data_IF_898612322970
#
_entry.id   IF_898612322970
#
_cell.length_a   1.000
_cell.length_b   1.000
_cell.length_c   1.000
_cell.angle_alpha   90.00
_cell.angle_beta   90.00
_cell.angle_gamma   90.00
#
_symmetry.space_group_name_H-M   'P 1'
#
loop_
_entity.id
_entity.type
_entity.pdbx_description
1 polymer ?
#
# COMPACT_ATOMS: atom_id res chain seq x y z
N UNK A 1 -5.23 6.83 -3.94
CA UNK A 1 -5.86 5.33 -3.70
C UNK A 1 -6.70 5.11 -1.99
N UNK A 2 -7.73 4.67 -2.09
CA UNK A 2 -8.43 4.93 -0.87
C UNK A 2 -8.06 4.13 0.25
N UNK A 3 -8.38 3.94 1.42
CA UNK A 3 -8.25 3.57 2.47
C UNK A 3 -8.71 1.99 2.63
N UNK A 4 -9.88 1.65 1.71
CA UNK A 4 -10.12 0.08 1.45
C UNK A 4 -9.26 -0.88 0.99
N UNK A 5 -8.63 -0.24 -0.22
CA UNK A 5 -7.09 -1.03 -0.55
C UNK A 5 -6.01 -1.56 0.43
N UNK A 6 -6.11 -0.88 1.85
CA UNK A 6 -5.27 -1.19 2.54
C UNK A 6 -5.83 -2.57 3.62
N UNK A 7 -6.80 -2.79 3.08
CA UNK A 7 -7.30 -4.22 3.93
C UNK A 7 -6.84 -5.49 3.15
N UNK A 8 -6.57 -5.49 1.97
CA UNK A 8 -5.33 -6.01 1.23
C UNK A 8 -4.34 -6.51 1.41
N UNK A 9 -3.18 -5.23 2.13
CA UNK A 9 -1.72 -4.80 2.36
C UNK A 9 -1.61 -5.08 3.87
N UNK A 10 -2.78 -5.43 4.51
CA UNK A 10 -2.90 -5.29 6.35
C UNK A 10 -1.41 -6.53 6.44
N UNK A 11 -0.76 -6.29 7.45
CA UNK A 11 0.42 -7.54 7.87
C UNK A 11 -0.62 -8.66 9.06
N UNK A 12 -1.59 -7.68 9.18
CA UNK A 12 -2.25 -8.71 10.34
C UNK A 12 -4.10 -8.83 9.42
N UNK A 13 -4.53 -9.91 9.29
CA UNK A 13 -5.49 -9.92 8.66
C UNK A 13 -6.84 -9.70 10.04
N UNK A 14 -6.58 -9.81 11.63
CA UNK A 14 -7.78 -9.63 12.09
C UNK A 14 -7.62 -8.31 13.07
N UNK A 15 -8.44 -7.65 12.67
CA UNK A 15 -8.82 -6.40 13.93
C UNK A 15 -9.06 -6.84 15.18
N UNK A 16 -8.24 -6.41 16.56
CA UNK A 16 -8.27 -6.69 17.37
C UNK A 16 -8.44 -5.58 17.97
N UNK A 17 -8.97 -5.45 19.58
CA UNK A 17 -9.92 -4.22 20.40
C UNK A 17 -9.52 -4.86 21.49
N UNK A 18 -10.06 -3.80 22.74
CA UNK A 18 -9.83 -4.28 23.80
C UNK A 18 -11.05 -3.83 24.65
N UNK A 19 -11.45 -3.94 25.88
CA UNK A 19 -12.64 -3.03 26.27
C UNK A 19 -11.76 -2.29 27.53
N UNK A 20 -12.64 -1.70 28.26
CA UNK A 20 -12.16 -0.57 29.25
C UNK A 20 -11.54 -0.74 30.28
N UNK A 21 -12.19 -2.06 30.42
CA UNK A 21 -11.79 -2.93 31.94
C UNK A 21 -10.58 -3.66 31.84
N UNK A 22 -10.17 -3.28 30.65
CA UNK A 22 -8.81 -4.63 30.30
C UNK A 22 -7.51 -4.33 30.72
N UNK A 23 -6.57 -5.12 31.66
CA UNK A 23 -5.33 -4.67 32.16
C UNK A 23 -4.37 -4.33 31.34
N UNK A 24 -3.54 -3.27 32.08
CA UNK A 24 -2.63 -3.08 31.14
C UNK A 24 -1.27 -3.94 30.41
N UNK A 25 -1.56 -4.79 31.53
CA UNK A 25 -0.79 -6.01 31.74
C UNK A 25 -0.40 -6.89 29.84
N UNK A 26 -2.22 -7.18 29.96
CA UNK A 26 -2.79 -8.07 28.88
C UNK A 26 -2.35 -7.46 27.25
N UNK A 27 -2.55 -5.60 27.67
CA UNK A 27 -2.54 -4.98 26.44
C UNK A 27 -1.02 -5.18 26.06
N UNK A 28 -0.36 -4.47 27.05
CA UNK A 28 1.29 -4.78 26.79
C UNK A 28 1.55 -5.72 26.26
N UNK A 29 1.36 -7.01 26.92
CA UNK A 29 1.20 -8.49 26.11
C UNK A 29 1.35 -9.01 25.04
N UNK A 30 -0.34 -8.22 24.52
CA UNK A 30 -0.87 -8.36 23.04
C UNK A 30 0.23 -7.01 22.45
N UNK A 31 0.49 -6.24 22.58
CA UNK A 31 1.42 -5.05 21.49
C UNK A 31 2.53 -6.08 21.19
N UNK A 32 3.31 -6.76 22.18
CA UNK A 32 4.92 -7.52 22.13
C UNK A 32 4.75 -8.54 21.21
N UNK A 33 3.38 -9.64 21.53
CA UNK A 33 2.98 -10.81 20.71
C UNK A 33 2.73 -10.28 19.45
N UNK A 34 1.75 -9.38 18.84
CA UNK A 34 1.53 -8.83 17.68
C UNK A 34 2.38 -8.07 17.16
N UNK A 35 3.19 -7.79 17.76
CA UNK A 35 4.27 -6.91 17.05
C UNK A 35 4.04 -5.32 16.56
N UNK A 36 2.78 -4.69 17.26
CA UNK A 36 2.47 -3.85 17.13
C UNK A 36 2.25 -2.64 17.99
N UNK A 37 2.00 -1.42 17.22
CA UNK A 37 2.57 -0.23 18.61
C UNK A 37 1.06 0.39 19.52
N UNK A 38 0.13 -0.23 19.08
CA UNK A 38 -1.19 0.64 20.01
C UNK A 38 -2.21 -0.28 19.34
N UNK A 39 -3.48 -0.16 20.36
CA UNK A 39 -4.37 -1.06 20.33
C UNK A 39 -5.75 0.15 20.41
N UNK A 40 -6.70 -0.12 19.72
CA UNK A 40 -8.02 0.48 19.65
C UNK A 40 -8.56 0.28 21.31
N UNK A 41 -9.56 1.05 21.83
CA UNK A 41 -10.41 0.46 23.11
C UNK A 41 -11.94 0.55 22.34
N UNK A 42 -12.33 -0.24 22.75
CA UNK A 42 -14.24 -0.07 22.64
C UNK A 42 -15.30 -0.16 23.90
N UNK A 43 -16.26 -0.63 23.49
CA UNK A 43 -17.13 -0.63 24.29
C UNK A 43 -17.61 -2.14 23.31
N UNK A 44 -18.71 -2.13 24.48
CA UNK A 44 -19.54 -4.05 24.35
C UNK A 44 -20.04 -3.66 22.97
N UNK A 45 -20.74 -2.51 22.23
CA UNK A 45 -21.40 -2.38 20.95
C UNK A 45 -20.01 -2.12 19.52
N UNK A 46 -18.79 -2.35 19.79
CA UNK A 46 -17.78 -1.81 19.27
C UNK A 46 -17.59 -0.97 18.56
N UNK A 47 -18.20 0.26 19.69
CA UNK A 47 -17.85 2.15 19.60
C UNK A 47 -16.39 1.99 20.01
N UNK A 48 -15.83 2.52 19.06
CA UNK A 48 -14.24 3.08 20.05
C UNK A 48 -14.09 4.06 20.81
N UNK A 49 -14.03 3.94 21.65
CA UNK A 49 -13.44 5.39 23.14
C UNK A 49 -12.43 6.23 23.44
N UNK A 50 -11.21 4.96 22.48
CA UNK A 50 -9.80 5.10 23.03
C UNK A 50 -8.94 4.23 22.34
N UNK A 51 -7.64 4.89 22.58
CA UNK A 51 -6.38 4.15 21.78
C UNK A 51 -5.45 4.04 22.92
N UNK A 52 -4.69 2.64 23.44
CA UNK A 52 -3.79 2.48 24.09
C UNK A 52 -2.56 1.79 23.44
N UNK A 53 -1.55 2.96 23.55
CA UNK A 53 -0.13 2.79 22.88
C UNK A 53 1.04 2.55 23.39
N UNK A 54 2.35 2.09 23.08
CA UNK A 54 3.09 1.68 23.98
C UNK A 54 3.64 3.36 24.67
N UNK A 55 3.23 4.49 24.03
CA UNK A 55 3.62 5.50 24.11
C UNK A 55 2.84 6.18 26.02
N UNK A 56 1.41 5.42 26.13
CA UNK A 56 0.94 5.81 26.98
C UNK A 56 1.26 5.22 27.91
N UNK A 57 1.62 3.76 27.40
CA UNK A 57 1.83 2.59 28.72
C UNK A 57 3.50 3.29 29.48
N UNK A 58 3.96 4.05 28.90
CA UNK A 58 5.08 4.71 28.66
C UNK A 58 5.17 6.19 30.09
N UNK A 59 4.44 6.90 29.80
CA UNK A 59 4.48 7.98 29.98
C UNK A 59 3.31 8.24 31.17
N UNK A 60 2.10 7.20 31.20
CA UNK A 60 0.82 7.13 32.35
C UNK A 60 1.03 6.22 33.10
N UNK A 61 1.33 5.01 32.27
CA UNK A 61 1.84 3.93 33.92
C UNK A 61 3.24 3.85 34.37
N UNK A 62 4.36 3.66 33.62
CA UNK A 62 5.46 3.32 34.17
C UNK A 62 5.93 5.22 34.74
N UNK A 63 5.56 6.20 34.23
CA UNK A 63 6.33 7.41 34.58
C UNK A 63 5.70 7.37 36.48
N UNK A 64 3.76 6.88 36.46
CA UNK A 64 3.56 7.41 37.57
C UNK A 64 3.34 6.13 38.39
N UNK A 65 4.53 5.08 38.36
CA UNK A 65 4.65 3.94 39.08
C UNK A 65 3.11 3.34 39.48
N UNK A 66 2.37 3.53 38.46
CA UNK A 66 1.13 2.49 38.46
C UNK A 66 1.62 1.21 38.57
N UNK A 67 0.39 -0.07 39.05
CA UNK A 67 0.69 -1.78 38.53
C UNK A 67 -0.24 -1.88 37.34
N UNK A 68 0.93 -2.40 36.34
CA UNK A 68 0.12 -3.03 35.22
C UNK A 68 -1.32 -4.00 35.37
N UNK A 69 -1.04 -5.13 36.57
CA UNK A 69 -2.11 -5.36 36.38
C UNK A 69 -3.68 -5.05 37.30
N UNK A 70 -3.28 -3.69 38.32
CA UNK A 70 -4.55 -2.87 38.51
C UNK A 70 -5.10 -1.65 37.40
N UNK A 71 -4.19 -1.69 36.74
CA UNK A 71 -4.39 -0.43 35.93
C UNK A 71 -5.50 -0.83 35.02
N UNK A 72 -6.00 -0.43 34.87
CA UNK A 72 -7.36 -0.38 33.21
C UNK A 72 -7.21 0.36 32.10
N UNK A 73 -7.74 -0.01 30.65
CA UNK A 73 -7.22 0.82 29.79
C UNK A 73 -7.98 2.06 29.70
N UNK A 74 -9.35 2.12 30.03
CA UNK A 74 -9.73 3.49 30.59
C UNK A 74 -9.43 4.55 31.22
N UNK A 75 -8.30 4.15 32.37
CA UNK A 75 -7.64 4.92 33.26
C UNK A 75 -6.56 5.84 32.19
N UNK A 76 -6.11 4.84 30.79
CA UNK A 76 -4.60 5.32 30.46
C UNK A 76 -4.83 5.75 28.65
N UNK A 77 -5.99 5.59 28.57
CA UNK A 77 -6.36 5.60 27.23
C UNK A 77 -6.34 6.90 26.82
N UNK A 78 -5.95 7.48 25.62
CA UNK A 78 -6.93 8.56 24.63
C UNK A 78 -8.00 7.96 24.43
N UNK A 79 -8.56 9.19 24.91
CA UNK A 79 -9.63 9.11 24.14
C UNK A 79 -9.76 10.86 22.90
N UNK A 80 -9.00 11.73 22.65
CA UNK A 80 -9.26 12.42 21.70
C UNK A 80 -8.59 11.68 20.39
N UNK A 81 -9.54 11.06 19.20
CA UNK A 81 -9.26 10.41 18.48
C UNK A 81 -9.46 10.74 17.50
N UNK A 82 -8.81 11.19 16.43
CA UNK A 82 -8.88 11.17 14.87
C UNK A 82 -8.68 9.74 14.14
N UNK A 83 -10.14 10.00 13.37
CA UNK A 83 -10.24 8.84 12.83
C UNK A 83 -10.63 8.72 10.98
N UNK A 84 -10.86 8.04 10.54
CA UNK A 84 -10.74 7.93 8.91
C UNK A 84 -11.90 7.22 8.74
N UNK A 85 -12.78 7.27 7.17
CA UNK A 85 -13.61 6.19 6.71
C UNK A 85 -12.83 5.56 5.59
N UNK A 86 -13.55 4.72 5.11
CA UNK A 86 -12.81 3.52 4.19
C UNK A 86 -12.55 4.06 2.93
N UNK A 87 -13.53 5.44 2.80
CA UNK A 87 -13.59 5.91 1.13
C UNK A 87 -12.80 7.27 1.29
N UNK A 88 -11.97 7.18 2.89
CA UNK A 88 -10.98 8.79 2.72
C UNK A 88 -9.90 8.26 1.59
N UNK A 89 -9.06 9.55 1.37
CA UNK A 89 -7.69 9.13 0.43
C UNK A 89 -6.76 9.11 1.30
N UNK A 90 -5.91 7.88 0.78
CA UNK A 90 -5.00 7.50 1.39
C UNK A 90 -3.79 8.85 2.18
N UNK A 91 -3.13 9.66 0.78
CA UNK A 91 -2.37 10.46 0.85
C UNK A 91 -2.90 11.51 2.07
N UNK A 92 -4.27 11.69 1.83
CA UNK A 92 -5.00 12.74 2.75
C UNK A 92 -5.00 12.45 4.01
N UNK A 93 -4.93 11.49 4.44
CA UNK A 93 -4.64 10.18 5.77
C UNK A 93 -3.47 10.46 5.90
N UNK A 94 -2.27 9.95 5.53
CA UNK A 94 -1.14 10.37 5.92
C UNK A 94 -0.72 11.73 6.69
N UNK A 95 -1.27 12.64 5.60
CA UNK A 95 -0.68 14.51 5.74
C UNK A 95 -1.78 14.38 7.24
N UNK A 96 -2.58 14.00 7.48
CA UNK A 96 -3.31 14.11 8.90
C UNK A 96 -2.62 13.63 9.84
N UNK A 97 -2.38 11.77 9.80
CA UNK A 97 -1.24 11.80 10.59
C UNK A 97 -0.23 12.31 10.65
N UNK A 98 0.74 12.75 10.06
CA UNK A 98 1.65 13.75 10.07
C UNK A 98 1.36 14.74 10.91
N UNK A 99 0.64 15.62 10.63
CA UNK A 99 0.07 17.09 11.24
C UNK A 99 -0.28 16.91 12.63
N UNK A 100 -0.69 15.83 12.79
CA UNK A 100 -1.27 15.34 14.44
C UNK A 100 -0.24 14.41 15.38
N UNK A 101 0.56 14.30 14.47
CA UNK A 101 1.89 13.26 14.76
C UNK A 101 1.36 12.19 15.90
N UNK A 102 0.51 11.59 15.02
CA UNK A 102 -0.14 10.64 15.12
C UNK A 102 0.55 8.92 14.44
N UNK A 103 0.61 7.67 14.68
CA UNK A 103 0.95 6.95 13.88
C UNK A 103 -0.41 5.74 13.94
N UNK A 104 -1.07 6.07 13.92
CA UNK A 104 -2.86 4.88 14.26
C UNK A 104 -3.92 5.84 13.70
N UNK A 105 -4.74 4.90 12.77
CA UNK A 105 -5.78 5.23 12.41
C UNK A 105 -6.86 4.47 12.28
N UNK A 106 -7.30 4.75 13.20
CA UNK A 106 -8.82 4.09 13.35
C UNK A 106 -10.15 4.17 12.35
N UNK A 107 -10.16 2.89 11.75
CA UNK A 107 -11.36 3.51 10.22
C UNK A 107 -12.84 3.06 11.49
N UNK A 108 -13.86 3.82 10.96
CA UNK A 108 -15.44 3.80 11.56
C UNK A 108 -16.56 3.74 10.48
N UNK A 109 -17.40 2.61 10.54
CA UNK A 109 -18.28 2.42 9.65
C UNK A 109 -19.64 3.82 9.70
N UNK A 110 -20.31 3.56 9.58
CA UNK A 110 -21.67 4.75 9.41
C UNK A 110 -22.39 5.31 10.61
N UNK A 111 -21.95 3.93 11.26
CA UNK A 111 -22.51 4.25 12.55
C UNK A 111 -21.63 4.24 14.34
N UNK A 112 -20.31 4.80 13.68
CA UNK A 112 -19.27 4.91 14.47
C UNK A 112 -18.73 3.47 14.89
N UNK A 113 -19.05 2.69 14.51
CA UNK A 113 -18.04 1.16 14.70
C UNK A 113 -16.91 1.32 14.21
N UNK A 114 -16.20 0.23 15.43
CA UNK A 114 -14.54 0.37 14.33
C UNK A 114 -14.59 -0.79 13.60
N UNK A 115 -14.03 -0.37 12.47
CA UNK A 115 -14.28 -1.41 11.51
C UNK A 115 -13.09 -1.84 11.25
N UNK A 116 -11.75 -1.05 11.37
CA UNK A 116 -10.29 -1.63 10.55
C UNK A 116 -9.43 -0.30 12.03
N UNK A 117 -8.18 -0.83 12.10
CA UNK A 117 -7.03 -0.05 12.45
C UNK A 117 -5.63 -0.50 11.75
N UNK A 118 -5.44 0.47 11.43
CA UNK A 118 -4.20 1.01 9.94
C UNK A 118 -2.67 1.25 11.27
N UNK A 119 -1.91 0.84 11.04
CA UNK A 119 -0.87 2.08 11.42
C UNK A 119 -0.07 2.65 10.25
N UNK A 120 0.65 3.73 10.45
CA UNK A 120 1.53 4.39 9.24
C UNK A 120 2.30 3.25 9.05
N UNK A 121 2.84 2.35 8.82
CA UNK A 121 3.46 1.32 8.53
C UNK A 121 2.67 0.76 7.18
N UNK A 122 1.26 0.46 7.40
CA UNK A 122 0.54 0.20 6.56
C UNK A 122 0.10 0.63 5.65
N UNK A 123 0.46 2.19 5.59
CA UNK A 123 0.06 3.22 4.50
C UNK A 123 1.20 2.83 3.67
N UNK A 124 2.08 3.37 4.26
CA UNK A 124 3.63 3.38 3.58
C UNK A 124 4.07 2.46 2.77
N UNK A 125 3.42 0.94 3.00
CA UNK A 125 3.64 -0.25 2.49
C UNK A 125 2.28 0.17 0.90
N UNK A 126 1.53 0.48 1.59
CA UNK A 126 1.02 0.72 -0.33
C UNK A 126 1.52 1.83 -0.87
N UNK A 127 1.94 2.71 -0.32
CA UNK A 127 2.89 3.45 -1.16
C UNK A 127 4.02 3.44 -2.23
N UNK A 128 4.30 2.42 -1.17
CA UNK A 128 5.82 1.47 -1.91
C UNK A 128 5.28 0.47 -3.29
N UNK A 129 4.25 -0.27 -2.64
CA UNK A 129 3.50 -1.48 -3.76
C UNK A 129 3.34 -0.26 -5.15
N UNK A 130 2.60 0.90 -5.27
CA UNK A 130 2.26 1.65 -5.97
C UNK A 130 3.40 2.13 -6.79
N UNK A 131 4.52 2.78 -6.23
CA UNK A 131 6.05 2.82 -6.83
C UNK A 131 6.31 1.82 -7.23
N UNK A 132 6.53 0.37 -7.14
CA UNK A 132 7.11 -0.36 -7.40
C UNK A 132 6.29 -1.14 -8.28
N UNK A 133 5.14 -0.95 -8.63
CA UNK A 133 4.21 -1.66 -9.49
C UNK A 133 4.53 -0.36 -10.57
N UNK A 134 4.42 0.79 -10.79
CA UNK A 134 5.22 2.31 -11.73
C UNK A 134 6.56 1.70 -12.56
N UNK A 135 7.89 1.47 -11.35
CA UNK A 135 8.61 0.94 -11.82
C UNK A 135 9.00 0.05 -12.96
N UNK A 136 8.11 -1.48 -12.54
CA UNK A 136 7.92 -2.29 -13.56
C UNK A 136 7.20 -2.64 -14.79
N UNK A 137 6.30 -1.59 -14.78
CA UNK A 137 5.34 -1.31 -15.79
C UNK A 137 6.12 0.08 -17.04
N UNK A 138 7.47 0.64 -16.53
CA UNK A 138 8.08 1.55 -17.06
C UNK A 138 8.85 1.23 -17.80
N UNK A 139 9.46 -0.75 -16.99
CA UNK A 139 10.66 -1.61 -17.19
C UNK A 139 10.52 -2.31 -18.60
N UNK A 140 9.26 -2.53 -18.60
CA UNK A 140 8.56 -3.25 -19.56
C UNK A 140 8.33 -2.41 -21.04
N UNK A 141 7.97 -1.23 -20.52
CA UNK A 141 8.09 -0.22 -22.26
C UNK A 141 9.34 -0.40 -22.68
N UNK A 142 10.26 -0.09 -21.90
CA UNK A 142 12.01 0.24 -22.33
C UNK A 142 12.07 -1.22 -23.23
N UNK A 143 11.93 -2.04 -22.38
CA UNK A 143 12.41 -2.95 -22.74
C UNK A 143 11.84 -3.31 -24.24
N UNK A 144 10.64 -3.47 -24.41
CA UNK A 144 9.99 -3.39 -25.92
C UNK A 144 10.77 -2.39 -27.14
N UNK A 145 11.05 -1.46 -26.52
CA UNK A 145 11.76 -0.18 -27.30
C UNK A 145 13.14 -0.98 -27.60
N UNK A 146 13.95 -1.26 -26.92
CA UNK A 146 15.27 -1.69 -27.11
C UNK A 146 15.05 -3.20 -28.19
N UNK A 147 14.22 -4.05 -27.15
CA UNK A 147 13.83 -5.41 -28.43
C UNK A 147 13.69 -5.40 -29.77
N UNK A 148 12.98 -3.72 -30.06
CA UNK A 148 12.53 -3.76 -31.55
C UNK A 148 13.48 -3.13 -32.50
N UNK A 149 14.66 -2.38 -31.90
CA UNK A 149 15.49 -1.68 -32.00
C UNK A 149 17.17 -2.64 -32.78
N UNK A 150 17.04 -3.83 -31.68
CA UNK A 150 18.35 -4.85 -31.92
C UNK A 150 17.15 -5.75 -33.06
N UNK A 151 15.65 -6.08 -33.61
CA UNK A 151 15.86 -6.81 -34.12
C UNK A 151 15.62 -5.99 -35.12
N UNK A 152 15.12 -4.96 -35.39
CA UNK A 152 15.48 -4.07 -36.66
C UNK A 152 16.98 -4.16 -37.15
N UNK A 153 17.91 -3.82 -36.27
CA UNK A 153 19.45 -4.36 -36.68
C UNK A 153 20.12 -5.04 -37.25
N UNK A 154 19.47 -6.60 -36.42
CA UNK A 154 19.89 -8.10 -36.76
C UNK A 154 19.09 -8.32 -38.38
N UNK A 155 17.58 -7.94 -38.50
CA UNK A 155 17.63 -7.89 -39.98
C UNK A 155 17.81 -7.08 -40.78
N UNK A 156 18.27 -5.95 -40.64
CA UNK A 156 19.41 -5.38 -41.61
C UNK A 156 20.58 -6.12 -41.80
N UNK A 157 20.82 -6.25 -40.27
CA UNK A 157 22.63 -6.77 -40.94
C UNK A 157 22.42 -8.43 -41.75
N UNK A 158 21.70 -9.18 -41.12
CA UNK A 158 21.19 -10.35 -41.73
C UNK A 158 21.24 -10.05 -43.37
N UNK A 159 20.40 -9.43 -43.77
CA UNK A 159 19.55 -8.88 -45.11
C UNK A 159 20.79 -8.40 -45.71
N UNK A 160 22.08 -7.52 -45.47
CA UNK A 160 23.29 -7.75 -46.08
C UNK A 160 24.17 -8.61 -46.09
N UNK A 161 24.45 -9.92 -45.28
CA UNK A 161 25.33 -11.32 -45.22
C UNK A 161 24.32 -11.94 -46.42
N UNK A 162 23.04 -12.01 -46.79
CA UNK A 162 22.80 -12.51 -47.72
C UNK A 162 21.96 -12.21 -48.70
N UNK A 163 22.89 -11.04 -49.29
CA UNK A 163 22.65 -10.19 -50.43
C UNK A 163 21.46 -9.71 -50.59
N UNK A 164 20.42 -9.86 -49.80
CA UNK A 164 18.98 -9.71 -49.82
C UNK A 164 18.40 -8.01 -50.32
N UNK A 165 19.34 -7.02 -50.49
CA UNK A 165 19.11 -5.62 -50.67
C UNK A 165 18.67 -5.76 -52.36
N UNK A 166 18.66 -6.11 -52.88
CA UNK A 166 18.27 -6.49 -54.57
C UNK A 166 16.75 -5.67 -54.72
N UNK A 167 16.69 -5.23 -55.47
CA UNK A 167 15.53 -4.49 -56.39
C UNK A 167 14.16 -4.79 -55.73
N UNK A 168 14.63 -6.33 -56.26
CA UNK A 168 13.36 -7.45 -56.33
C UNK A 168 12.82 -7.80 -54.91
N UNK A 169 13.69 -7.24 -53.82
CA UNK A 169 13.34 -7.83 -52.87
C UNK A 169 12.75 -6.54 -51.22
N UNK A 170 12.59 -5.76 -51.97
CA UNK A 170 12.08 -4.66 -51.44
C UNK A 170 10.47 -4.37 -50.59
N UNK A 171 10.08 -4.97 -51.51
CA UNK A 171 8.58 -5.31 -50.72
C UNK A 171 8.79 -6.11 -49.87
N UNK A 172 9.50 -7.21 -49.59
CA UNK A 172 9.50 -8.29 -47.67
C UNK A 172 10.31 -7.48 -47.48
N UNK A 173 11.26 -6.91 -47.45
CA UNK A 173 12.15 -6.30 -46.63
C UNK A 173 11.08 -5.04 -45.41
N UNK A 174 10.21 -4.47 -46.72
CA UNK A 174 9.24 -3.64 -46.01
C UNK A 174 8.30 -3.97 -45.60
N UNK A 175 7.68 -5.01 -46.00
CA UNK A 175 6.93 -5.68 -45.43
C UNK A 175 6.89 -6.23 -43.75
N UNK A 176 8.25 -7.17 -43.84
CA UNK A 176 8.98 -7.31 -42.58
C UNK A 176 9.40 -6.34 -41.24
N UNK A 177 9.64 -5.00 -42.07
CA UNK A 177 9.88 -3.91 -40.89
C UNK A 177 8.84 -3.12 -40.40
N UNK A 178 7.70 -2.96 -41.04
CA UNK A 178 6.18 -2.69 -40.93
C UNK A 178 5.77 -3.65 -39.83
N UNK A 179 5.89 -5.03 -40.11
CA UNK A 179 5.01 -5.84 -39.23
C UNK A 179 5.39 -5.50 -37.81
N UNK A 180 6.81 -5.76 -37.79
CA UNK A 180 8.00 -5.31 -36.12
C UNK A 180 7.41 -3.79 -35.88
N UNK A 181 7.52 -3.22 -36.37
CA UNK A 181 6.82 -1.92 -35.91
C UNK A 181 5.81 -1.80 -35.49
N UNK A 182 4.69 -2.49 -36.28
CA UNK A 182 3.15 -2.46 -35.97
C UNK A 182 2.90 -3.55 -34.52
N UNK A 183 3.62 -4.63 -34.88
CA UNK A 183 3.67 -5.54 -33.31
C UNK A 183 4.12 -4.95 -32.22
N UNK A 184 5.32 -3.96 -32.25
CA UNK A 184 5.75 -3.18 -31.15
C UNK A 184 4.75 -2.14 -30.68
N UNK A 185 4.00 -1.53 -31.85
CA UNK A 185 3.09 -0.26 -31.19
C UNK A 185 2.05 -0.61 -30.63
N UNK A 186 1.47 -2.06 -31.22
CA UNK A 186 0.41 -2.75 -30.54
C UNK A 186 0.75 -3.41 -29.41
N UNK A 187 1.78 -4.02 -28.70
CA UNK A 187 2.36 -4.05 -27.37
C UNK A 187 2.77 -3.32 -26.30
N UNK A 188 3.26 -2.05 -27.42
CA UNK A 188 3.45 -0.53 -26.23
C UNK A 188 1.85 -0.05 -25.59
N UNK A 189 1.03 -0.19 -26.61
CA UNK A 189 -0.27 0.36 -27.04
C UNK A 189 -1.10 -0.43 -26.06
N UNK A 190 -0.96 -1.95 -26.09
CA UNK A 190 -1.39 -2.84 -24.60
C UNK A 190 -0.61 -2.45 -23.68
N UNK A 191 0.24 -2.52 -23.36
CA UNK A 191 1.09 -2.52 -22.21
C UNK A 191 0.66 -0.64 -21.35
N UNK A 192 0.34 0.51 -22.66
CA UNK A 192 -0.06 1.18 -21.74
C UNK A 192 -1.64 1.49 -21.87
N UNK A 193 -2.42 1.06 -22.38
CA UNK A 193 -4.15 0.91 -22.12
C UNK A 193 -4.05 0.08 -20.64
N UNK A 194 -3.14 -1.06 -20.55
CA UNK A 194 -3.48 -1.50 -18.83
C UNK A 194 -2.77 -0.57 -18.15
N UNK A 195 -1.63 0.31 -18.02
CA UNK A 195 -1.34 1.77 -16.92
C UNK A 195 -2.94 2.24 -16.69
N UNK A 196 -3.59 2.70 -17.39
CA UNK A 196 -5.06 3.58 -17.24
C UNK A 196 -5.62 3.07 -17.05
N UNK A 197 -6.08 1.75 -16.99
CA UNK A 197 -7.53 0.95 -16.31
C UNK A 197 -7.41 0.49 -15.20
N UNK A 198 -6.25 0.79 -14.06
CA UNK A 198 -6.04 0.73 -12.76
C UNK A 198 -6.15 2.06 -12.00
N UNK A 199 -6.27 3.15 -12.68
CA UNK A 199 -6.90 4.15 -11.89
C UNK A 199 -8.35 3.95 -11.53
#
# INVERSE_FOLDING_TARGET
>A
MKIVSLRNLKSSKENFAFGTETPISEIALALRERKIGAVPIVDQDNKLLGIVSERDIVSKLVVEAKDADLTTAKEIMTSKIITAKLNDDINYTIDVMKNNNIRHMPVLDANNRLTDFFSIRDFLRAEMQDNVEIKEKHKNVVRYQIMVSVLLIGTTAAGVFFDFFERKNLVVIFSTLFLIIGISAVMTIRSNKRYNRED
#
